data_IF_379895155891
#
_entry.id   IF_379895155891
#
_cell.length_a   1.000
_cell.length_b   1.000
_cell.length_c   1.000
_cell.angle_alpha   90.00
_cell.angle_beta   90.00
_cell.angle_gamma   90.00
#
_symmetry.space_group_name_H-M   'P 1'
#
loop_
_entity.id
_entity.type
_entity.pdbx_description
1 polymer ?
#
# COMPACT_ATOMS: atom_id res chain seq x y z
N UNK A 1 -14.55 -13.41 -6.74
CA UNK A 1 -15.49 -13.06 -7.66
C UNK A 1 -16.66 -12.14 -7.16
N UNK A 2 -17.21 -12.67 -6.27
CA UNK A 2 -18.75 -11.55 -5.75
C UNK A 2 -18.16 -10.00 -4.88
N UNK A 3 -17.16 -9.88 -4.91
CA UNK A 3 -16.68 -8.49 -4.60
C UNK A 3 -16.56 -7.63 -5.76
N UNK A 4 -15.34 -8.33 -6.89
CA UNK A 4 -15.08 -7.94 -8.10
C UNK A 4 -16.81 -7.51 -8.48
N UNK A 5 -17.47 -7.91 -8.70
CA UNK A 5 -18.82 -7.83 -9.29
C UNK A 5 -19.22 -6.49 -8.27
N UNK A 6 -19.29 -6.92 -6.67
CA UNK A 6 -19.75 -5.33 -6.33
C UNK A 6 -18.95 -4.02 -6.51
N UNK A 7 -17.77 -3.87 -7.06
CA UNK A 7 -17.02 -3.28 -7.17
C UNK A 7 -17.34 -2.26 -8.64
N UNK A 8 -17.41 -3.56 -9.64
CA UNK A 8 -18.05 -2.85 -10.83
C UNK A 8 -19.41 -2.32 -10.35
N UNK A 9 -20.38 -2.59 -9.97
CA UNK A 9 -21.87 -2.16 -9.70
C UNK A 9 -21.23 -0.90 -9.26
N UNK A 10 -20.24 -0.54 -8.14
CA UNK A 10 -20.07 0.41 -7.57
C UNK A 10 -19.43 1.92 -7.71
N UNK A 11 -18.47 1.44 -9.38
CA UNK A 11 -18.18 2.34 -9.67
C UNK A 11 -19.04 2.34 -11.28
N UNK A 12 -20.26 1.92 -11.22
CA UNK A 12 -20.77 1.97 -12.94
C UNK A 12 -21.85 3.09 -12.10
N UNK A 13 -22.18 2.98 -10.67
CA UNK A 13 -22.59 4.18 -9.83
C UNK A 13 -22.19 5.82 -10.12
N UNK A 14 -20.77 5.35 -10.26
CA UNK A 14 -20.21 6.80 -10.41
C UNK A 14 -18.55 6.36 -9.79
N UNK A 15 -17.70 7.07 -10.49
CA UNK A 15 -16.34 7.51 -10.04
C UNK A 15 -16.42 8.44 -8.61
N UNK A 16 -16.77 9.13 -8.37
CA UNK A 16 -17.27 10.11 -7.17
C UNK A 16 -17.73 9.33 -5.90
N UNK A 17 -18.36 8.61 -6.46
CA UNK A 17 -19.27 7.73 -5.21
C UNK A 17 -17.83 6.65 -4.84
N UNK A 18 -17.36 6.10 -5.61
CA UNK A 18 -16.29 4.54 -5.23
C UNK A 18 -14.88 5.70 -5.11
N UNK A 19 -14.36 6.94 -5.15
CA UNK A 19 -13.43 7.75 -4.82
C UNK A 19 -13.96 8.09 -3.01
N UNK A 20 -14.66 8.13 -2.91
CA UNK A 20 -15.24 8.86 -1.76
C UNK A 20 -14.81 7.55 -0.50
N UNK A 21 -15.68 6.64 -1.04
CA UNK A 21 -15.42 5.05 -0.71
C UNK A 21 -13.65 4.63 -0.59
N UNK A 22 -12.98 4.32 -1.48
CA UNK A 22 -11.54 4.72 -1.74
C UNK A 22 -10.92 5.40 -0.84
N UNK A 23 -11.22 6.88 -0.47
CA UNK A 23 -10.81 7.56 0.55
C UNK A 23 -10.96 7.13 2.44
N UNK A 24 -12.36 6.96 2.55
CA UNK A 24 -12.76 6.00 3.40
C UNK A 24 -11.76 4.63 3.92
N UNK A 25 -11.28 4.11 2.73
CA UNK A 25 -10.48 3.12 3.21
C UNK A 25 -9.19 3.04 3.02
N UNK A 26 -8.74 3.97 2.41
CA UNK A 26 -7.56 4.53 2.59
C UNK A 26 -6.94 5.28 4.15
N UNK A 27 -7.97 5.88 5.09
CA UNK A 27 -7.70 6.30 5.70
C UNK A 27 -7.86 4.73 7.40
N UNK A 28 -9.06 3.99 6.70
CA UNK A 28 -9.21 3.00 7.63
C UNK A 28 -7.89 1.85 7.83
N UNK A 29 -6.91 1.71 6.43
CA UNK A 29 -6.34 0.95 6.34
C UNK A 29 -4.58 1.75 6.83
N UNK A 30 -4.52 3.08 6.65
CA UNK A 30 -3.93 3.99 7.52
C UNK A 30 -4.10 3.48 9.08
N UNK A 31 -4.66 3.51 9.82
CA UNK A 31 -4.87 3.54 11.30
C UNK A 31 -4.33 2.34 11.79
N UNK A 32 -4.87 0.79 11.63
CA UNK A 32 -3.24 -0.20 12.05
C UNK A 32 -1.91 0.29 11.83
N UNK A 33 -1.36 1.13 11.01
CA UNK A 33 -0.15 0.94 10.69
C UNK A 33 0.39 1.89 11.83
N UNK A 34 -0.17 3.28 11.95
CA UNK A 34 -0.61 4.37 13.26
C UNK A 34 -0.32 3.68 14.50
N UNK A 35 -1.47 2.94 14.51
CA UNK A 35 -1.34 2.48 16.03
C UNK A 35 -0.25 1.43 16.02
N UNK A 36 0.10 0.53 15.05
CA UNK A 36 0.91 0.08 15.20
C UNK A 36 2.81 0.56 15.31
N UNK A 37 3.33 1.71 14.82
CA UNK A 37 3.83 2.38 15.34
C UNK A 37 4.03 2.81 16.82
N UNK A 38 3.01 2.98 17.28
CA UNK A 38 2.53 3.92 18.52
C UNK A 38 3.14 3.61 19.88
N UNK A 39 2.48 2.04 19.55
CA UNK A 39 2.83 1.28 20.31
C UNK A 39 4.34 0.37 19.98
N UNK A 40 4.94 0.81 19.07
CA UNK A 40 6.33 0.19 18.49
C UNK A 40 7.60 1.00 19.23
N UNK A 41 6.88 2.68 19.16
CA UNK A 41 7.64 3.28 19.45
C UNK A 41 7.71 3.16 21.32
N UNK A 42 6.83 2.52 21.84
CA UNK A 42 6.84 2.54 23.39
C UNK A 42 7.74 0.56 23.48
N UNK A 43 7.33 -0.08 22.61
CA UNK A 43 7.90 -1.57 22.82
C UNK A 43 9.12 -1.44 22.48
N UNK A 44 9.91 -0.21 21.88
CA UNK A 44 11.18 -0.03 21.50
C UNK A 44 12.44 -0.65 22.02
N UNK A 45 13.12 -1.66 21.93
CA UNK A 45 14.23 -2.17 22.68
C UNK A 45 15.43 -1.34 21.89
N UNK A 46 16.49 -0.66 22.15
CA UNK A 46 17.76 -0.11 21.76
C UNK A 46 18.87 -1.40 21.73
N UNK A 47 18.73 -2.34 23.14
CA UNK A 47 19.32 -3.14 22.62
C UNK A 47 19.27 -4.71 21.64
N UNK A 48 18.37 -4.70 21.57
CA UNK A 48 17.47 -5.18 20.51
C UNK A 48 17.97 -4.93 19.04
N UNK A 49 17.42 -3.56 18.91
CA UNK A 49 17.54 -2.89 17.61
C UNK A 49 19.34 -3.07 17.36
N UNK A 50 20.08 -2.55 18.06
CA UNK A 50 21.85 -2.64 17.64
C UNK A 50 22.53 -4.36 17.66
N UNK A 51 21.58 -5.36 18.37
CA UNK A 51 22.14 -6.40 18.72
C UNK A 51 22.87 -7.02 17.23
N UNK A 52 22.86 -7.00 16.36
CA UNK A 52 23.28 -7.47 14.85
C UNK A 52 22.65 -6.55 13.77
N UNK A 53 22.81 -4.88 13.79
CA UNK A 53 22.46 -3.83 12.91
C UNK A 53 23.28 -4.28 11.68
N UNK A 54 24.15 -4.58 11.41
CA UNK A 54 24.54 -5.21 9.90
C UNK A 54 24.69 -6.42 9.74
N UNK A 55 23.73 -7.34 10.55
CA UNK A 55 23.40 -8.75 10.00
C UNK A 55 24.42 -9.74 10.05
N UNK A 56 26.08 -9.16 10.46
CA UNK A 56 27.02 -9.88 10.55
C UNK A 56 26.76 -11.53 11.10
N UNK A 57 26.76 -11.14 12.43
CA UNK A 57 26.32 -12.75 13.22
C UNK A 57 25.18 -13.28 12.40
N UNK A 58 24.14 -12.88 11.45
CA UNK A 58 23.38 -13.66 11.10
C UNK A 58 24.10 -14.06 9.44
N UNK A 59 25.34 -13.62 9.34
CA UNK A 59 25.99 -14.44 8.17
C UNK A 59 25.07 -14.08 6.65
N UNK A 60 24.79 -12.84 6.83
CA UNK A 60 24.27 -11.99 5.08
C UNK A 60 25.02 -11.59 4.55
N UNK A 61 26.21 -11.60 4.61
CA UNK A 61 27.06 -11.11 3.47
C UNK A 61 27.44 -9.68 3.88
N UNK A 62 28.18 -9.00 2.71
CA UNK A 62 28.48 -7.23 2.73
C UNK A 62 26.80 -6.25 2.81
N UNK A 63 26.76 -5.20 3.44
CA UNK A 63 25.60 -4.51 3.51
C UNK A 63 25.58 -4.31 1.67
N UNK A 64 26.57 -4.06 0.72
CA UNK A 64 26.05 -4.14 -0.18
C UNK A 64 24.91 -5.29 -1.15
N UNK A 65 25.28 -6.32 -0.79
CA UNK A 65 24.67 -7.98 -0.79
C UNK A 65 23.30 -7.86 -0.56
N UNK A 66 23.13 -7.35 1.23
CA UNK A 66 22.10 -7.09 1.63
C UNK A 66 21.13 -6.33 0.53
N UNK A 67 21.78 -4.88 0.48
CA UNK A 67 20.97 -4.12 -0.40
C UNK A 67 20.60 -4.76 -1.77
N UNK A 68 21.15 -5.56 -2.42
CA UNK A 68 21.01 -6.08 -3.60
C UNK A 68 19.37 -7.22 -3.25
N UNK A 69 20.03 -7.86 -2.59
CA UNK A 69 19.01 -8.60 -2.15
C UNK A 69 17.32 -8.31 -1.80
N UNK A 70 17.51 -7.11 -1.14
CA UNK A 70 15.87 -6.29 -0.83
C UNK A 70 15.50 -5.19 -2.30
N UNK A 71 16.80 -4.87 -3.48
CA UNK A 71 15.62 -4.20 -4.26
C UNK A 71 14.88 -4.92 -5.17
N UNK A 72 14.29 -6.14 -5.14
CA UNK A 72 13.43 -6.69 -6.05
C UNK A 72 12.55 -6.30 -5.13
N UNK A 73 12.07 -6.43 -3.90
CA UNK A 73 10.78 -6.68 -3.15
C UNK A 73 10.83 -4.80 -2.77
N UNK A 74 11.93 -4.22 -3.06
CA UNK A 74 11.47 -2.87 -2.51
C UNK A 74 11.23 -1.84 -3.73
N UNK A 75 11.38 -2.83 -4.81
CA UNK A 75 10.94 -2.17 -6.41
C UNK A 75 9.47 -2.39 -6.40
N UNK A 76 8.78 -3.54 -5.74
CA UNK A 76 7.51 -4.18 -5.96
C UNK A 76 6.52 -3.26 -4.45
N UNK A 77 7.88 -3.31 -3.65
CA UNK A 77 6.55 -1.79 -2.71
C UNK A 77 6.21 -0.82 -2.95
N UNK A 78 7.46 -0.37 -4.34
CA UNK A 78 6.79 1.50 -4.65
C UNK A 78 5.98 1.09 -5.81
N UNK A 79 5.63 -0.22 -6.67
CA UNK A 79 4.53 -0.23 -7.38
C UNK A 79 3.43 0.49 -6.72
N UNK A 80 2.83 1.76 -8.19
CA UNK A 80 1.43 2.16 -8.07
C UNK A 80 1.79 3.80 -7.58
N UNK A 81 2.63 3.84 -7.24
CA UNK A 81 3.18 5.23 -6.98
C UNK A 81 2.73 6.27 -7.92
N UNK A 82 2.66 5.73 -9.13
CA UNK A 82 2.40 6.65 -10.44
C UNK A 82 1.30 6.90 -10.69
N UNK A 83 0.41 6.30 -9.75
CA UNK A 83 -0.62 5.99 -10.28
C UNK A 83 -1.80 7.22 -10.29
N UNK A 84 -0.93 8.13 -9.36
CA UNK A 84 -1.07 9.95 -9.61
C UNK A 84 -1.06 10.32 -10.72
N UNK A 85 -0.44 9.83 -11.70
CA UNK A 85 0.23 10.30 -13.34
C UNK A 85 -1.35 9.71 -14.17
N UNK A 86 -1.94 8.50 -13.80
CA UNK A 86 -3.07 7.71 -14.55
C UNK A 86 -4.15 8.26 -14.42
N UNK A 87 -4.42 9.26 -13.59
CA UNK A 87 -5.57 9.62 -12.72
C UNK A 87 -5.37 11.63 -13.73
N UNK A 88 -4.03 12.01 -13.87
CA UNK A 88 -3.58 13.40 -14.37
C UNK A 88 -5.13 14.22 -15.64
N UNK A 89 -5.65 13.37 -15.82
CA UNK A 89 -6.67 13.96 -16.91
C UNK A 89 -7.90 14.29 -16.08
N UNK A 90 -7.70 14.01 -14.67
CA UNK A 90 -9.26 14.20 -14.04
C UNK A 90 -8.61 14.92 -12.67
N UNK A 91 -7.32 15.42 -12.86
CA UNK A 91 -7.13 16.59 -11.96
C UNK A 91 -7.38 17.65 -12.46
N UNK A 92 -7.54 18.66 -11.43
CA UNK A 92 -8.19 19.93 -11.75
C UNK A 92 -6.62 21.25 -12.40
N UNK A 93 -5.50 20.93 -11.49
CA UNK A 93 -4.67 21.40 -12.11
C UNK A 93 -3.32 20.50 -12.32
N UNK A 94 -2.47 20.25 -13.42
CA UNK A 94 -1.56 19.21 -13.08
C UNK A 94 -0.72 19.27 -12.32
N UNK A 95 -0.19 20.12 -11.43
CA UNK A 95 0.44 20.98 -10.36
C UNK A 95 0.62 20.27 -9.37
N UNK A 96 -1.06 19.64 -9.06
CA UNK A 96 -2.29 18.77 -8.17
C UNK A 96 -1.57 17.50 -8.33
N UNK A 97 -0.86 16.53 -9.61
CA UNK A 97 -0.68 15.82 -9.85
C UNK A 97 1.09 15.10 -9.29
N UNK A 98 1.84 16.23 -9.46
CA UNK A 98 3.11 16.09 -8.92
C UNK A 98 2.99 16.57 -7.16
N UNK A 99 2.18 17.21 -6.95
CA UNK A 99 1.96 16.92 -5.40
C UNK A 99 1.54 15.80 -5.04
N UNK A 100 0.74 15.62 -5.18
CA UNK A 100 -0.27 14.24 -4.99
C UNK A 100 1.01 13.33 -4.86
N UNK A 101 1.70 12.83 -6.01
CA UNK A 101 2.73 11.99 -6.10
C UNK A 101 4.09 12.04 -4.96
N UNK A 102 4.57 12.85 -4.74
CA UNK A 102 5.64 13.58 -4.02
C UNK A 102 5.11 13.34 -2.26
N UNK A 103 4.15 13.80 -2.24
CA UNK A 103 3.58 13.73 -0.63
C UNK A 103 3.33 12.20 -0.40
N UNK A 104 2.43 11.09 -1.43
CA UNK A 104 2.77 9.95 -1.38
C UNK A 104 3.18 9.31 -1.12
N UNK A 105 4.42 9.31 -1.84
CA UNK A 105 5.70 8.64 -1.97
C UNK A 105 6.29 8.96 -0.45
N UNK A 106 6.41 10.10 0.04
CA UNK A 106 7.10 10.44 1.11
C UNK A 106 6.44 9.81 2.04
N UNK A 107 4.67 10.05 2.40
CA UNK A 107 4.02 9.84 3.40
C UNK A 107 4.25 7.97 3.73
N UNK A 108 3.99 7.38 2.53
CA UNK A 108 4.13 5.51 2.32
C UNK A 108 5.88 5.54 2.65
N UNK A 109 6.77 6.17 2.25
CA UNK A 109 8.74 5.91 2.54
C UNK A 109 8.46 6.28 4.27
N UNK A 110 7.65 7.14 4.70
CA UNK A 110 8.53 7.23 6.42
C UNK A 110 7.03 5.84 7.54
N UNK A 111 6.16 5.82 6.69
CA UNK A 111 5.33 5.01 7.13
C UNK A 111 6.07 3.60 7.23
N UNK A 112 6.46 3.40 6.33
CA UNK A 112 7.21 1.92 5.68
C UNK A 112 8.45 1.58 6.29
N UNK A 113 9.35 2.78 6.62
CA UNK A 113 10.54 3.17 7.59
C UNK A 113 10.52 3.30 9.03
N UNK A 114 9.40 3.55 9.52
CA UNK A 114 9.07 3.29 10.95
C UNK A 114 8.73 1.74 11.06
N UNK A 115 7.54 1.68 10.07
CA UNK A 115 6.97 0.20 10.71
C UNK A 115 8.44 -1.23 10.65
N UNK A 116 8.77 -0.82 9.44
CA UNK A 116 10.22 -1.53 9.47
C UNK A 116 11.47 -1.75 11.05
N UNK A 117 11.73 -0.14 10.82
CA UNK A 117 12.92 0.13 12.06
C UNK A 117 12.40 0.02 13.71
N UNK A 118 10.80 -0.08 13.97
CA UNK A 118 10.59 -0.75 15.16
C UNK A 118 10.58 -1.68 15.11
N UNK A 119 9.62 -2.81 14.18
CA UNK A 119 9.91 -4.25 14.49
C UNK A 119 11.61 -5.05 14.70
N UNK A 120 12.15 -3.95 14.17
CA UNK A 120 13.59 -4.67 14.55
C UNK A 120 14.20 -4.20 16.09
N UNK A 121 13.73 -3.22 16.61
CA UNK A 121 13.73 -3.15 17.54
C UNK A 121 12.57 -3.90 18.69
N UNK A 122 11.44 -4.51 18.49
CA UNK A 122 10.62 -5.01 19.03
C UNK A 122 11.19 -6.40 19.76
N UNK A 123 11.27 -7.23 18.17
CA UNK A 123 11.47 -8.77 18.04
C UNK A 123 12.80 -9.13 17.21
N UNK A 124 13.64 -9.98 17.91
CA UNK A 124 15.08 -10.23 17.17
C UNK A 124 15.23 -10.43 15.88
N UNK A 125 16.45 -9.98 15.34
CA UNK A 125 16.30 -10.68 13.65
C UNK A 125 15.98 -12.04 13.08
N UNK A 126 16.48 -12.94 14.18
CA UNK A 126 16.37 -14.48 14.04
C UNK A 126 14.74 -14.98 13.68
N UNK A 127 13.91 -14.43 15.18
CA UNK A 127 12.87 -14.85 15.09
C UNK A 127 11.68 -13.68 14.07
N UNK A 128 12.18 -12.41 14.12
CA UNK A 128 11.76 -12.24 13.08
C UNK A 128 11.55 -12.69 11.28
N UNK A 129 12.72 -13.05 10.98
CA UNK A 129 12.75 -13.85 10.02
C UNK A 129 11.87 -15.18 9.92
N UNK A 130 12.08 -15.71 10.84
CA UNK A 130 10.78 -17.32 11.19
C UNK A 130 9.41 -16.28 11.19
N UNK A 131 8.92 -15.43 11.59
CA UNK A 131 7.91 -15.08 11.09
C UNK A 131 6.78 -15.42 10.38
N UNK A 132 5.81 -15.85 10.55
CA UNK A 132 4.62 -16.30 8.99
C UNK A 132 3.95 -15.19 8.71
N UNK A 133 3.83 -15.01 7.40
CA UNK A 133 2.99 -13.67 6.90
C UNK A 133 1.48 -13.98 7.32
N UNK A 134 1.14 -13.00 7.74
CA UNK A 134 1.57 -11.54 7.87
C UNK A 134 2.42 -11.11 9.18
N UNK A 135 3.72 -11.12 9.03
CA UNK A 135 5.22 -10.52 9.89
C UNK A 135 4.43 -9.77 11.12
N UNK A 136 4.29 -8.44 10.51
CA UNK A 136 3.72 -7.25 11.37
C UNK A 136 2.45 -8.15 12.23
N UNK A 137 1.95 -9.21 12.73
CA UNK A 137 0.79 -9.74 13.47
C UNK A 137 1.46 -10.21 14.41
N UNK A 138 2.63 -11.25 13.93
CA UNK A 138 3.72 -11.87 15.08
C UNK A 138 4.03 -10.72 16.03
N UNK A 139 5.16 -9.52 15.26
CA UNK A 139 5.45 -8.53 15.90
C UNK A 139 4.79 -7.80 16.74
N UNK A 140 3.29 -7.41 16.54
CA UNK A 140 2.79 -6.56 16.97
C UNK A 140 2.33 -7.75 18.60
N UNK A 141 1.99 -9.00 18.22
CA UNK A 141 1.52 -10.33 19.44
C UNK A 141 2.64 -10.38 20.27
N UNK A 142 4.22 -10.00 19.79
CA UNK A 142 5.27 -9.75 20.63
C UNK A 142 5.41 -8.69 21.87
N UNK A 143 4.38 -7.75 20.97
CA UNK A 143 4.33 -6.65 21.86
C UNK A 143 3.28 -5.89 22.67
N UNK A 144 2.43 -6.47 22.48
CA UNK A 144 1.19 -6.14 22.92
C UNK A 144 -0.05 -7.74 23.24
N UNK A 145 0.79 -8.88 23.26
CA UNK A 145 -0.17 -10.11 23.22
C UNK A 145 -1.33 -10.42 21.85
N UNK A 146 -1.90 -11.20 21.85
CA UNK A 146 -2.65 -12.27 20.96
C UNK A 146 -3.71 -11.53 20.15
N UNK A 147 -4.33 -10.15 20.99
CA UNK A 147 -5.23 -9.08 20.47
C UNK A 147 -4.32 -8.49 18.92
N UNK A 148 -3.67 -8.45 19.12
CA UNK A 148 -2.43 -7.12 18.20
C UNK A 148 -2.50 -8.25 17.18
N UNK A 149 -2.57 -9.43 17.20
CA UNK A 149 -2.33 -10.49 15.58
C UNK A 149 -4.17 -10.28 15.19
N UNK A 150 -4.82 -10.18 15.95
CA UNK A 150 -6.43 -9.91 15.99
C UNK A 150 -6.46 -8.61 14.86
N UNK A 151 -6.23 -7.79 15.37
CA UNK A 151 -5.81 -5.82 15.09
C UNK A 151 -5.51 -6.24 13.68
N UNK A 152 -3.81 -6.89 13.71
CA UNK A 152 -3.61 -6.47 12.75
C UNK A 152 -4.25 -7.11 11.12
N UNK A 153 -4.54 -8.57 11.71
CA UNK A 153 -5.71 -9.15 10.13
C UNK A 153 -6.77 -8.60 9.97
N UNK A 154 -7.77 -8.06 10.53
CA UNK A 154 -8.77 -7.24 10.35
C UNK A 154 -8.20 -5.58 9.72
N UNK A 155 -7.26 -4.25 9.98
CA UNK A 155 -6.58 -4.02 9.39
C UNK A 155 -6.20 -4.61 7.99
N UNK A 156 -5.42 -5.63 8.19
CA UNK A 156 -5.15 -6.05 6.51
C UNK A 156 -6.08 -6.61 5.37
N UNK A 157 -6.91 -7.27 6.38
CA UNK A 157 -8.39 -7.03 5.36
C UNK A 157 -9.45 -6.42 4.81
N UNK A 158 -9.17 -4.72 5.97
CA UNK A 158 -9.97 -3.88 5.28
C UNK A 158 -8.88 -3.00 3.72
N UNK A 159 -7.19 -3.25 4.43
CA UNK A 159 -6.49 -2.63 3.25
C UNK A 159 -6.69 -3.48 1.31
N UNK A 160 -6.95 -5.08 2.12
CA UNK A 160 -6.84 -5.54 0.64
C UNK A 160 -8.15 -5.45 -0.22
N UNK A 161 -9.18 -5.23 0.58
CA UNK A 161 -10.55 -4.97 -0.25
C UNK A 161 -10.74 -3.49 -0.91
N UNK A 162 -9.96 -2.61 0.17
CA UNK A 162 -9.60 -0.90 -0.45
C UNK A 162 -8.45 -0.79 -1.73
N UNK A 163 -7.79 -1.98 -1.51
CA UNK A 163 -6.88 -2.00 -2.21
C UNK A 163 -7.12 -2.63 -3.84
N UNK A 164 -8.01 -3.25 -3.95
CA UNK A 164 -8.29 -4.32 -5.04
C UNK A 164 -9.63 -3.22 -5.99
N UNK A 165 -10.14 -2.20 -4.81
CA UNK A 165 -10.96 -1.32 -5.38
C UNK A 165 -10.07 -0.72 -6.65
N UNK A 166 -8.94 0.32 -5.46
CA UNK A 166 -8.06 1.16 -6.00
C UNK A 166 -7.31 0.86 -7.36
N UNK A 167 -7.05 -0.67 -7.83
CA UNK A 167 -6.03 -1.79 -9.19
C UNK A 167 -7.55 -1.47 -9.60
N UNK A 168 -8.89 -1.66 -9.68
CA UNK A 168 -9.99 -1.98 -10.68
C UNK A 168 -10.08 -0.81 -10.75
N UNK A 169 -9.92 1.05 -10.32
CA UNK A 169 -10.15 1.99 -10.83
C UNK A 169 -9.13 2.02 -12.16
N UNK A 170 -8.11 2.43 -11.17
CA UNK A 170 -6.30 2.84 -12.02
C UNK A 170 -6.38 1.60 -13.37
N UNK A 171 -6.88 0.27 -13.42
CA UNK A 171 -7.07 -0.56 -15.01
C UNK A 171 -7.93 0.14 -15.79
N UNK A 172 -9.12 0.41 -15.13
CA UNK A 172 -10.09 1.28 -16.38
C UNK A 172 -9.24 2.56 -16.87
N UNK A 173 -8.52 3.62 -15.90
CA UNK A 173 -8.06 4.70 -16.55
C UNK A 173 -6.84 4.46 -17.50
N UNK A 174 -6.03 3.43 -16.95
CA UNK A 174 -5.00 2.56 -17.95
C UNK A 174 -5.57 2.72 -19.49
N UNK A 175 -6.46 1.83 -19.65
CA UNK A 175 -7.00 1.86 -21.21
C UNK A 175 -7.72 2.88 -21.54
N UNK A 176 -8.40 3.52 -20.74
CA UNK A 176 -9.63 5.00 -21.10
C UNK A 176 -8.38 6.17 -21.92
N UNK A 177 -7.43 6.29 -21.61
CA UNK A 177 -6.92 7.55 -21.33
C UNK A 177 -5.88 7.19 -22.53
N UNK A 178 -5.07 6.25 -23.05
CA UNK A 178 -4.68 5.71 -24.64
C UNK A 178 -5.69 6.46 -25.49
N UNK A 179 -6.90 5.52 -25.39
CA UNK A 179 -8.01 5.57 -26.07
C UNK A 179 -9.16 7.20 -26.66
N UNK A 180 -8.30 8.05 -25.83
CA UNK A 180 -8.78 9.62 -25.73
C UNK A 180 -7.84 10.15 -26.85
N UNK A 181 -6.58 9.65 -26.96
CA UNK A 181 -5.44 9.96 -27.32
C UNK A 181 -5.71 9.10 -28.81
N UNK A 182 -6.14 8.11 -29.23
CA UNK A 182 -6.77 7.42 -30.72
C UNK A 182 -5.06 6.33 -31.10
N UNK A 183 -4.59 6.58 -29.98
CA UNK A 183 -3.66 5.03 -29.53
C UNK A 183 -4.10 3.58 -28.99
N UNK A 184 -5.11 3.74 -28.57
CA UNK A 184 -6.20 2.53 -28.54
C UNK A 184 -7.60 2.48 -28.66
N UNK A 185 -8.23 1.79 -28.96
CA UNK A 185 -9.33 1.85 -29.77
C UNK A 185 -10.24 2.60 -29.21
N UNK A 186 -10.84 3.24 -29.78
CA UNK A 186 -12.22 4.27 -29.51
C UNK A 186 -13.42 4.13 -28.26
N UNK A 187 -13.50 2.61 -28.29
CA UNK A 187 -14.37 1.75 -27.33
C UNK A 187 -14.24 2.16 -25.86
N UNK A 188 -12.65 1.86 -25.55
CA UNK A 188 -12.27 2.19 -24.04
C UNK A 188 -12.80 3.49 -23.68
N UNK A 189 -12.56 4.58 -24.28
CA UNK A 189 -12.93 5.69 -23.70
C UNK A 189 -14.35 6.04 -24.11
N UNK A 190 -14.84 5.07 -24.08
CA UNK A 190 -16.80 5.06 -23.94
C UNK A 190 -16.91 5.60 -22.35
N UNK A 191 -17.62 6.73 -21.74
CA UNK A 191 -18.45 6.64 -20.93
C UNK A 191 -19.80 6.65 -20.31
N UNK A 192 -20.10 6.45 -19.48
CA UNK A 192 -21.62 6.51 -19.21
C UNK A 192 -21.69 7.55 -18.85
N UNK A 193 -23.20 7.88 -18.43
CA UNK A 193 -23.72 9.55 -18.33
C UNK A 193 -23.10 9.52 -16.54
N UNK A 194 -22.84 8.76 -15.91
CA UNK A 194 -22.16 9.45 -14.44
C UNK A 194 -20.69 9.43 -14.56
N UNK A 195 -19.83 9.15 -15.54
CA UNK A 195 -18.14 9.66 -16.09
C UNK A 195 -17.29 8.51 -15.79
N UNK A 196 -18.18 7.13 -15.64
CA UNK A 196 -17.39 6.06 -15.82
C UNK A 196 -16.95 5.46 -17.23
N UNK A 197 -15.52 4.59 -17.16
CA UNK A 197 -15.23 4.41 -18.50
C UNK A 197 -15.95 2.94 -18.81
N UNK A 198 -16.82 2.75 -19.20
CA UNK A 198 -17.80 1.66 -19.30
C UNK A 198 -17.41 0.82 -20.22
N UNK A 199 -16.38 1.12 -21.30
CA UNK A 199 -15.59 0.71 -22.61
C UNK A 199 -14.37 0.03 -22.03
N UNK A 200 -13.82 -0.07 -20.79
CA UNK A 200 -12.94 -0.42 -20.18
C UNK A 200 -13.04 -0.88 -18.49
N UNK A 201 -14.24 -1.27 -18.37
CA UNK A 201 -14.41 -2.34 -17.25
C UNK A 201 -15.22 -3.35 -18.07
#
# INVERSE_FOLDING_TARGET
SALLWLYHLLILRGIREAAVVNVVVTIAKVVPLVVFILIGIIAFKASTFSADFWGTSSGLGSALDQIKAMMLVTVWVFIGVEGASVFSERARERRDVGRATITGFASVLALLLLVNLLSYGIVPREELAALKDPSLSGVLTAAVGPWGAKFIAAGLAISLIGALLSWFLMCAEVLRVPALDDTMPRWFSKENKNGTPVGAM
#
